data_IF_429062624356
#
_entry.id   IF_429062624356
#
_cell.length_a   1.000
_cell.length_b   1.000
_cell.length_c   1.000
_cell.angle_alpha   90.00
_cell.angle_beta   90.00
_cell.angle_gamma   90.00
#
_symmetry.space_group_name_H-M   'P 1'
#
loop_
_entity.id
_entity.type
_entity.pdbx_description
1 polymer ?
#
# COMPACT_ATOMS: atom_id res chain seq x y z
N UNK A 1 -14.76 82.95 1.59
CA UNK A 1 -15.95 82.77 0.70
C UNK A 1 -15.83 80.80 0.27
N UNK A 2 -16.17 80.21 1.29
CA UNK A 2 -16.55 78.59 0.54
C UNK A 2 -15.90 77.92 0.22
N UNK A 3 -15.28 77.18 1.38
CA UNK A 3 -15.42 75.83 1.08
C UNK A 3 -14.82 74.84 -0.03
N UNK A 4 -14.02 73.70 0.10
CA UNK A 4 -14.07 72.11 -0.89
C UNK A 4 -13.30 71.66 -0.07
N UNK A 5 -13.89 70.17 0.42
CA UNK A 5 -13.57 69.15 1.11
C UNK A 5 -13.01 68.09 0.34
N UNK A 6 -12.31 67.40 0.26
CA UNK A 6 -11.87 66.30 -0.42
C UNK A 6 -10.32 65.42 0.57
N UNK A 7 -10.57 65.06 1.62
CA UNK A 7 -11.37 63.43 1.84
C UNK A 7 -9.70 63.01 1.96
N UNK A 8 -9.24 62.42 3.33
CA UNK A 8 -7.94 61.54 3.75
C UNK A 8 -8.61 59.75 2.85
N UNK A 9 -7.33 59.34 2.90
CA UNK A 9 -7.32 57.85 2.41
C UNK A 9 -5.94 57.42 3.19
N UNK A 10 -5.80 56.65 3.92
CA UNK A 10 -5.02 55.78 4.55
C UNK A 10 -4.68 54.91 3.97
N UNK A 11 -3.54 54.36 3.21
CA UNK A 11 -3.45 53.21 2.79
C UNK A 11 -3.03 52.16 4.23
N UNK A 12 -3.49 51.40 4.74
CA UNK A 12 -3.54 49.97 4.89
C UNK A 12 -3.21 49.09 4.36
N UNK A 13 -1.51 48.71 4.53
CA UNK A 13 -0.91 48.01 3.96
C UNK A 13 -1.25 46.12 4.97
N UNK A 14 -2.17 45.98 4.32
CA UNK A 14 -2.73 44.28 4.38
C UNK A 14 -1.13 43.36 4.11
N UNK A 15 -0.56 43.26 5.35
CA UNK A 15 0.50 42.33 5.22
C UNK A 15 -0.09 40.51 5.41
N UNK A 16 -0.84 40.00 3.90
CA UNK A 16 -0.88 38.64 3.66
C UNK A 16 -0.03 37.77 4.20
N UNK A 17 -0.03 37.37 5.29
CA UNK A 17 1.11 36.36 6.08
C UNK A 17 0.29 35.04 5.58
N UNK A 18 0.87 34.13 4.53
CA UNK A 18 0.87 33.05 4.09
C UNK A 18 1.32 32.34 5.15
N UNK A 19 0.51 32.20 6.49
CA UNK A 19 0.60 30.54 6.81
C UNK A 19 0.39 29.78 5.68
N UNK A 20 1.65 28.86 6.07
CA UNK A 20 1.87 28.04 5.20
C UNK A 20 1.06 26.40 6.61
N UNK A 21 -0.12 26.40 5.90
CA UNK A 21 -0.64 24.67 6.66
C UNK A 21 -0.23 23.67 5.35
N UNK A 22 0.92 23.30 6.18
CA UNK A 22 1.19 21.74 6.57
C UNK A 22 0.71 21.34 7.35
N UNK A 23 -0.38 20.66 7.51
CA UNK A 23 -0.64 19.65 9.03
C UNK A 23 -0.21 18.40 8.25
N UNK A 24 1.21 18.42 8.93
CA UNK A 24 1.39 16.54 9.03
C UNK A 24 0.53 16.21 10.28
N UNK A 25 -0.87 15.64 10.03
CA UNK A 25 -1.68 14.69 10.52
C UNK A 25 -0.87 13.74 11.14
N UNK A 26 0.18 13.48 11.39
CA UNK A 26 0.47 12.14 11.90
C UNK A 26 -0.23 12.21 13.77
N UNK A 27 -1.30 10.66 12.94
CA UNK A 27 -2.25 10.43 14.03
C UNK A 27 -1.70 9.32 14.62
N UNK A 28 -2.17 8.70 15.55
CA UNK A 28 -2.40 7.46 16.30
C UNK A 28 -2.61 6.09 15.63
N UNK A 29 -1.41 5.13 16.13
CA UNK A 29 -1.74 3.91 15.77
C UNK A 29 -3.22 3.42 16.02
N UNK A 30 -4.05 3.93 16.16
CA UNK A 30 -5.21 3.42 17.35
C UNK A 30 -6.09 2.50 16.18
N UNK A 31 -6.47 3.21 14.76
CA UNK A 31 -6.63 2.29 13.77
C UNK A 31 -6.25 0.85 13.25
N UNK A 32 -4.92 0.80 13.75
CA UNK A 32 -4.03 -0.60 13.26
C UNK A 32 -3.78 -1.36 14.61
N UNK A 33 -4.46 -0.93 15.66
CA UNK A 33 -3.86 -1.63 17.24
C UNK A 33 -4.36 -3.07 17.50
N UNK A 34 -3.30 -3.79 17.80
CA UNK A 34 -3.63 -5.24 17.80
C UNK A 34 -2.46 -6.17 17.57
N UNK A 35 -2.51 -7.08 17.42
CA UNK A 35 -1.49 -8.22 17.39
C UNK A 35 -1.94 -8.68 15.81
N UNK A 36 -0.97 -8.44 15.07
CA UNK A 36 -0.74 -8.88 13.59
C UNK A 36 0.53 -10.27 13.21
N UNK A 37 -0.25 -11.27 12.65
CA UNK A 37 0.75 -12.03 12.30
C UNK A 37 1.03 -13.15 11.07
N UNK A 38 2.43 -13.36 10.66
CA UNK A 38 2.34 -14.26 9.79
C UNK A 38 2.74 -15.66 10.03
N UNK A 39 3.61 -16.15 9.01
CA UNK A 39 4.65 -17.85 9.53
C UNK A 39 5.75 -17.08 10.02
N UNK A 40 6.57 -15.62 9.65
CA UNK A 40 7.80 -15.76 10.46
C UNK A 40 7.77 -14.76 11.95
N UNK A 41 6.60 -13.75 11.79
CA UNK A 41 6.86 -12.90 12.64
C UNK A 41 5.15 -12.39 13.34
N UNK A 42 5.19 -12.18 14.32
CA UNK A 42 4.24 -11.03 15.41
C UNK A 42 4.81 -9.82 15.37
N UNK A 43 3.58 -8.70 14.91
CA UNK A 43 3.88 -7.75 15.47
C UNK A 43 2.60 -7.22 15.78
N UNK A 44 3.09 -7.04 16.94
CA UNK A 44 2.13 -5.74 18.16
C UNK A 44 2.32 -4.43 17.85
N UNK A 45 1.00 -3.89 17.33
CA UNK A 45 0.74 -2.24 17.52
C UNK A 45 0.29 -2.14 18.96
N UNK A 46 0.57 -0.94 19.08
CA UNK A 46 0.67 -0.64 20.70
C UNK A 46 0.17 0.86 20.72
N UNK A 47 -1.52 0.72 21.60
CA UNK A 47 -1.41 2.13 22.12
C UNK A 47 -0.76 3.15 22.00
N UNK A 48 0.63 3.01 22.74
CA UNK A 48 1.46 4.12 22.93
C UNK A 48 2.16 4.52 21.86
N UNK A 49 1.70 3.74 20.68
CA UNK A 49 2.67 4.44 18.84
C UNK A 49 3.88 3.69 19.24
N UNK A 50 3.70 2.51 19.81
CA UNK A 50 4.46 1.57 19.47
C UNK A 50 4.59 0.21 18.47
N UNK A 51 5.56 -0.53 17.66
CA UNK A 51 5.38 -1.74 17.15
C UNK A 51 6.52 -2.84 17.71
N UNK A 52 6.14 -3.78 18.53
CA UNK A 52 6.66 -5.23 19.18
C UNK A 52 6.87 -5.87 18.37
N UNK A 53 7.87 -6.15 17.82
CA UNK A 53 8.34 -7.09 17.19
C UNK A 53 8.90 -8.48 17.88
N UNK A 54 8.34 -9.97 17.42
CA UNK A 54 8.81 -11.07 18.00
C UNK A 54 8.83 -11.99 16.59
N UNK A 55 9.79 -12.69 16.42
CA UNK A 55 10.60 -13.25 15.74
C UNK A 55 9.91 -14.86 15.93
N UNK A 56 9.30 -15.73 14.78
CA UNK A 56 8.95 -16.93 14.73
C UNK A 56 10.03 -18.04 14.84
N UNK A 57 11.82 -18.00 15.36
CA UNK A 57 12.71 -18.49 15.14
C UNK A 57 13.02 -19.79 15.41
N UNK A 58 14.07 -20.75 14.75
CA UNK A 58 14.60 -21.90 15.29
C UNK A 58 13.01 -22.82 14.38
N UNK A 59 12.88 -22.70 13.37
CA UNK A 59 11.26 -22.99 12.75
C UNK A 59 10.37 -22.74 13.03
N UNK A 60 9.85 -21.61 13.96
CA UNK A 60 8.47 -21.48 14.75
C UNK A 60 8.60 -22.42 15.88
N UNK A 61 9.77 -22.94 16.67
CA UNK A 61 10.60 -23.65 17.69
C UNK A 61 10.26 -22.20 18.93
N UNK A 62 10.47 -21.43 18.82
CA UNK A 62 10.83 -20.41 19.84
C UNK A 62 10.32 -18.76 19.14
N UNK A 63 9.13 -17.82 20.07
CA UNK A 63 9.21 -16.51 19.93
C UNK A 63 10.30 -16.27 20.34
N UNK A 64 11.17 -15.02 19.83
CA UNK A 64 11.85 -14.54 20.32
C UNK A 64 11.63 -13.03 19.95
N UNK A 65 11.06 -12.10 21.37
CA UNK A 65 11.24 -10.26 21.64
C UNK A 65 12.16 -9.93 20.72
N UNK A 66 12.43 -9.42 19.60
CA UNK A 66 13.24 -9.38 19.04
C UNK A 66 13.47 -7.53 18.82
N UNK A 67 12.52 -6.37 18.86
CA UNK A 67 12.94 -5.14 19.07
C UNK A 67 11.02 -4.50 19.28
N UNK A 68 11.45 -3.64 19.81
CA UNK A 68 10.00 -2.16 19.79
C UNK A 68 10.73 -0.75 18.83
N UNK A 69 10.08 -0.33 18.31
CA UNK A 69 10.39 0.15 17.26
C UNK A 69 8.97 1.54 17.33
N UNK A 70 9.19 2.88 17.80
CA UNK A 70 8.51 4.19 17.29
C UNK A 70 7.78 3.74 16.29
N UNK A 71 6.29 4.22 16.21
CA UNK A 71 5.78 4.46 14.24
C UNK A 71 4.44 5.39 14.95
N UNK A 72 4.09 6.16 13.70
CA UNK A 72 3.26 7.17 13.94
C UNK A 72 2.45 6.85 12.37
N UNK A 73 1.21 6.54 12.06
CA UNK A 73 0.01 6.95 10.96
C UNK A 73 0.10 8.19 10.32
N UNK A 74 0.65 8.66 9.03
CA UNK A 74 0.15 9.80 8.41
C UNK A 74 -0.89 9.29 6.93
N UNK A 75 -1.55 10.21 6.62
CA UNK A 75 -2.15 10.33 5.28
C UNK A 75 -1.67 10.30 4.85
N UNK A 76 -1.18 9.44 3.12
CA UNK A 76 -0.47 9.67 1.78
C UNK A 76 -1.89 11.00 1.03
N UNK A 77 -0.59 11.25 0.08
CA UNK A 77 -1.29 12.23 -0.48
C UNK A 77 -2.52 11.41 -1.85
N UNK A 78 -2.46 10.11 -1.87
CA UNK A 78 -3.41 9.92 -2.84
C UNK A 78 -4.60 8.83 -1.95
N UNK A 79 -4.72 9.17 -0.31
CA UNK A 79 -5.64 8.10 0.37
C UNK A 79 -4.81 7.18 0.93
N UNK A 80 -4.00 6.77 0.42
CA UNK A 80 -3.36 5.38 1.39
C UNK A 80 -2.78 6.20 2.64
N UNK A 81 -2.73 5.05 3.26
CA UNK A 81 -2.27 5.02 4.79
C UNK A 81 -1.00 4.60 4.72
N UNK A 82 0.41 5.75 5.77
CA UNK A 82 1.68 5.67 5.55
C UNK A 82 1.77 5.38 7.12
N UNK A 83 2.57 3.99 7.37
CA UNK A 83 3.13 3.38 8.50
C UNK A 83 4.51 4.27 8.52
N UNK A 84 4.78 5.30 9.46
CA UNK A 84 6.03 5.89 9.52
C UNK A 84 6.95 4.86 10.68
N UNK A 85 7.82 4.69 10.73
CA UNK A 85 8.68 3.62 11.69
C UNK A 85 10.21 4.58 11.50
N UNK A 86 10.18 4.76 13.06
CA UNK A 86 11.44 5.41 13.98
C UNK A 86 12.33 4.16 13.76
N UNK A 87 13.53 4.07 12.70
CA UNK A 87 14.34 2.59 12.79
C UNK A 87 15.68 3.53 13.57
N UNK A 88 15.92 2.76 14.25
CA UNK A 88 17.30 3.20 14.91
C UNK A 88 18.42 3.59 14.30
N UNK A 89 18.78 3.00 12.97
CA UNK A 89 19.81 3.03 12.21
C UNK A 89 19.40 4.97 11.58
N UNK A 90 18.05 5.06 12.00
CA UNK A 90 17.78 6.54 10.57
C UNK A 90 17.47 7.80 11.53
N UNK A 91 17.80 8.41 11.16
CA UNK A 91 17.78 10.31 11.89
C UNK A 91 15.86 10.59 11.37
N UNK A 92 15.36 10.52 10.31
CA UNK A 92 14.11 10.49 9.65
C UNK A 92 13.64 9.13 10.23
N UNK A 93 11.69 9.32 10.56
CA UNK A 93 11.07 7.55 10.22
C UNK A 93 10.90 7.74 8.83
N UNK A 94 10.98 6.05 8.90
CA UNK A 94 11.16 5.90 6.88
C UNK A 94 9.30 5.63 6.76
N UNK A 95 8.76 6.05 5.46
CA UNK A 95 7.60 5.80 5.09
C UNK A 95 7.26 4.32 4.67
N UNK A 96 6.21 3.67 5.13
CA UNK A 96 5.95 2.21 5.00
C UNK A 96 4.32 2.57 4.34
N UNK A 97 3.77 2.93 3.53
CA UNK A 97 2.75 2.61 2.37
C UNK A 97 2.14 1.11 2.93
N UNK A 98 0.59 1.05 3.61
CA UNK A 98 0.03 -0.09 4.19
C UNK A 98 -1.95 -0.10 3.05
N UNK A 99 -2.01 -1.00 3.53
CA UNK A 99 -3.51 -1.41 2.88
C UNK A 99 -3.81 -2.09 3.91
N UNK A 100 -4.87 -1.85 3.85
CA UNK A 100 -5.87 -2.95 4.93
C UNK A 100 -7.09 -3.10 5.08
N UNK A 101 -7.26 -4.55 4.24
CA UNK A 101 -8.55 -4.92 3.28
C UNK A 101 -9.09 -6.23 4.61
N UNK A 102 -10.05 -5.96 5.00
CA UNK A 102 -10.67 -6.80 5.66
C UNK A 102 -9.71 -7.97 6.78
N UNK A 103 -9.08 -7.03 7.54
CA UNK A 103 -8.25 -7.71 8.77
C UNK A 103 -7.33 -8.55 8.22
N UNK A 104 -6.61 -7.56 6.88
CA UNK A 104 -5.87 -8.16 5.82
C UNK A 104 -4.55 -7.07 5.96
N UNK A 105 -3.24 -7.01 5.98
CA UNK A 105 -2.58 -5.77 5.78
C UNK A 105 -1.76 -6.20 4.79
N UNK A 106 -1.97 -5.22 3.76
CA UNK A 106 -0.71 -5.48 2.25
C UNK A 106 0.22 -4.54 2.21
N UNK A 107 1.23 -4.52 1.65
CA UNK A 107 2.61 -3.86 1.13
C UNK A 107 2.94 -3.61 -0.26
N UNK A 108 1.69 -4.51 -1.17
CA UNK A 108 1.48 -4.32 -2.46
C UNK A 108 0.01 -4.43 -2.46
N UNK A 109 -0.49 -3.20 -2.94
CA UNK A 109 -2.15 -2.87 -2.90
C UNK A 109 -1.99 -1.44 -4.13
N UNK A 110 -3.51 -1.23 -4.21
CA UNK A 110 -3.28 -0.18 -5.51
C UNK A 110 -4.54 0.49 -4.40
N UNK A 111 -4.64 2.02 -4.98
CA UNK A 111 -5.64 3.14 -4.57
C UNK A 111 -6.04 3.27 -5.69
N UNK A 112 -7.42 3.64 -5.77
CA UNK A 112 -8.09 3.75 -7.22
C UNK A 112 -7.76 5.09 -7.25
N UNK A 113 -8.29 5.75 -8.72
CA UNK A 113 -7.72 7.53 -8.94
C UNK A 113 -9.35 7.83 -9.73
N UNK A 114 -9.06 8.67 -9.54
CA UNK A 114 -10.31 9.65 -10.26
C UNK A 114 -9.41 10.85 -10.78
N UNK A 115 -8.99 10.60 -11.99
CA UNK A 115 -7.72 11.64 -12.71
C UNK A 115 -9.32 12.49 -13.67
N UNK A 116 -9.58 13.62 -13.15
CA UNK A 116 -10.66 14.71 -13.85
C UNK A 116 -10.27 14.54 -15.04
N UNK A 117 -10.99 14.14 -16.35
CA UNK A 117 -10.99 14.60 -17.88
C UNK A 117 -10.98 15.79 -17.78
N UNK A 118 -10.66 16.73 -18.72
CA UNK A 118 -11.06 18.38 -18.93
C UNK A 118 -12.20 18.39 -19.29
N UNK A 119 -12.73 17.17 -19.52
CA UNK A 119 -13.98 17.60 -20.43
C UNK A 119 -15.83 18.34 -19.39
N UNK A 120 -15.04 19.68 -19.32
CA UNK A 120 -16.11 20.32 -18.37
C UNK A 120 -16.74 21.16 -19.23
N UNK A 121 -17.19 21.25 -20.68
CA UNK A 121 -17.61 21.63 -21.61
C UNK A 121 -18.88 20.47 -22.30
N UNK A 122 -19.43 19.62 -21.23
CA UNK A 122 -19.84 18.72 -21.89
C UNK A 122 -21.63 18.94 -21.05
N UNK A 123 -22.54 19.12 -21.17
CA UNK A 123 -23.73 19.04 -20.34
C UNK A 123 -24.41 17.99 -20.85
N UNK A 124 -24.43 16.92 -19.36
CA UNK A 124 -25.05 15.93 -19.20
C UNK A 124 -24.05 14.83 -20.15
N UNK A 125 -23.07 14.40 -19.01
CA UNK A 125 -22.10 13.10 -18.94
C UNK A 125 -23.33 12.26 -18.47
N UNK A 126 -24.00 11.69 -19.20
CA UNK A 126 -24.59 10.08 -18.95
C UNK A 126 -23.47 9.72 -18.01
N UNK A 127 -23.76 8.89 -16.58
CA UNK A 127 -22.90 8.00 -16.22
C UNK A 127 -23.00 7.09 -17.49
N UNK A 128 -21.46 6.63 -17.97
CA UNK A 128 -21.52 5.24 -18.27
C UNK A 128 -21.46 4.46 -17.62
N UNK A 129 -21.83 3.27 -17.49
CA UNK A 129 -22.27 2.18 -16.26
C UNK A 129 -21.24 1.33 -16.79
N UNK A 130 -19.95 1.50 -16.27
CA UNK A 130 -18.84 0.60 -16.50
C UNK A 130 -19.63 -1.40 -15.89
N UNK A 131 -19.23 -2.34 -16.87
CA UNK A 131 -19.58 -3.35 -15.84
C UNK A 131 -19.13 -3.95 -15.34
N UNK A 132 -17.59 -3.65 -15.88
CA UNK A 132 -16.53 -3.91 -14.67
C UNK A 132 -16.18 -3.21 -13.49
N UNK A 133 -16.05 -3.71 -12.54
CA UNK A 133 -16.06 -3.10 -11.14
C UNK A 133 -14.58 -2.79 -10.75
N UNK A 134 -13.74 -3.09 -11.81
CA UNK A 134 -12.02 -2.50 -11.94
C UNK A 134 -12.24 -1.57 -12.58
N UNK A 135 -12.99 -1.12 -13.16
CA UNK A 135 -12.78 0.15 -14.57
C UNK A 135 -12.14 1.01 -13.94
N UNK A 136 -11.40 1.97 -14.17
CA UNK A 136 -10.63 2.98 -14.48
C UNK A 136 -9.00 2.81 -13.66
N UNK A 137 -8.36 3.77 -13.25
CA UNK A 137 -6.67 3.54 -12.91
C UNK A 137 -6.81 3.13 -11.48
N UNK A 138 -5.89 2.28 -11.85
CA UNK A 138 -5.18 2.01 -10.18
C UNK A 138 -3.80 2.03 -9.65
N UNK A 139 -3.81 3.11 -8.88
CA UNK A 139 -1.71 3.24 -8.58
C UNK A 139 -1.78 2.47 -7.33
N UNK A 140 -0.26 1.81 -7.79
CA UNK A 140 0.44 1.62 -7.10
C UNK A 140 0.99 2.29 -5.87
N UNK A 141 0.30 1.86 -4.21
CA UNK A 141 0.40 2.15 -3.39
C UNK A 141 1.61 1.88 -2.72
N UNK A 142 2.03 0.51 -2.81
CA UNK A 142 3.03 -0.47 -2.43
C UNK A 142 4.63 -0.25 -2.80
N UNK A 143 5.88 0.04 -1.91
CA UNK A 143 7.15 0.13 -2.36
C UNK A 143 7.87 -0.55 -1.73
N UNK A 144 7.64 -1.19 -0.34
CA UNK A 144 8.01 -2.00 0.45
C UNK A 144 7.80 -3.69 0.32
N UNK A 145 9.02 -4.54 0.60
CA UNK A 145 8.38 -5.79 0.74
C UNK A 145 8.61 -6.42 2.10
N UNK A 146 9.02 -5.45 3.53
CA UNK A 146 8.42 -5.77 4.70
C UNK A 146 8.05 -5.04 5.56
N UNK A 147 7.80 -5.24 6.56
CA UNK A 147 7.74 -4.22 8.04
C UNK A 147 8.80 -4.98 8.62
N UNK A 148 9.97 -4.29 8.89
CA UNK A 148 10.88 -5.06 9.42
C UNK A 148 11.91 -4.13 10.55
N UNK A 149 12.59 -5.29 11.50
CA UNK A 149 13.64 -4.86 12.58
C UNK A 149 14.18 -3.27 12.20
N UNK A 150 14.81 -3.56 11.10
CA UNK A 150 15.94 -2.72 9.87
C UNK A 150 15.00 -2.17 8.94
N UNK A 151 15.58 -1.25 7.96
CA UNK A 151 15.47 -0.64 6.88
C UNK A 151 14.93 -1.28 5.75
N UNK A 152 13.61 -1.92 5.40
CA UNK A 152 13.46 -2.16 4.43
C UNK A 152 14.29 -2.41 2.60
N UNK A 153 14.14 -2.83 2.15
CA UNK A 153 14.73 -2.37 0.95
C UNK A 153 13.30 -1.78 -0.10
N UNK A 154 13.11 -1.15 -0.60
CA UNK A 154 12.02 -0.40 -1.77
C UNK A 154 12.30 -0.88 -3.27
N UNK A 155 11.08 -1.67 -3.45
CA UNK A 155 11.19 -1.85 -5.10
C UNK A 155 11.80 -0.54 -5.73
N UNK A 156 12.56 -0.87 -7.43
CA UNK A 156 13.04 0.34 -8.26
C UNK A 156 12.30 0.31 -8.77
N UNK A 157 11.13 -0.35 -9.15
CA UNK A 157 9.92 -0.33 -10.38
C UNK A 157 8.64 -0.82 -9.50
N UNK A 158 7.72 -0.30 -10.02
CA UNK A 158 6.08 -0.22 -9.50
C UNK A 158 5.68 -0.98 -10.92
N UNK A 159 4.11 -1.61 -10.60
CA UNK A 159 3.37 -1.49 -11.77
C UNK A 159 2.64 -1.09 -11.70
N UNK A 160 1.45 0.06 -12.21
CA UNK A 160 0.37 0.27 -12.12
C UNK A 160 -1.17 -0.27 -12.98
N UNK A 161 -2.29 -0.11 -13.01
CA UNK A 161 -3.07 -0.71 -13.98
C UNK A 161 -4.16 0.32 -14.20
N UNK A 162 -4.73 0.35 -15.06
CA UNK A 162 -5.55 0.47 -15.97
C UNK A 162 -6.67 -0.30 -16.77
N UNK A 163 -7.65 -0.53 -15.93
CA UNK A 163 -9.06 -1.64 -16.27
C UNK A 163 -10.16 -0.75 -17.09
N UNK A 164 -9.87 -1.08 -18.45
CA UNK A 164 -11.40 -1.44 -19.12
C UNK A 164 -12.65 -2.30 -19.01
N UNK A 165 -13.80 -2.60 -19.46
CA UNK A 165 -14.71 -3.29 -19.53
C UNK A 165 -13.80 -4.94 -19.83
N UNK A 166 -12.85 -5.29 -20.35
CA UNK A 166 -12.58 -5.98 -21.00
C UNK A 166 -11.46 -6.54 -20.57
N UNK A 167 -10.31 -5.31 -20.67
CA UNK A 167 -8.64 -5.44 -21.07
C UNK A 167 -8.09 -4.42 -19.83
N UNK A 168 -6.87 -5.03 -19.65
CA UNK A 168 -6.07 -4.13 -18.73
C UNK A 168 -4.53 -3.93 -19.38
N UNK A 169 -4.21 -2.59 -18.84
CA UNK A 169 -3.09 -2.39 -18.75
C UNK A 169 -2.04 -1.88 -17.92
N UNK A 170 -1.21 -2.65 -18.19
CA UNK A 170 0.22 -2.89 -17.24
C UNK A 170 1.10 -1.17 -17.68
N UNK A 171 1.00 -0.66 -16.80
CA UNK A 171 1.47 0.62 -16.86
C UNK A 171 2.42 0.30 -15.73
N UNK A 172 4.00 0.66 -16.28
CA UNK A 172 5.32 0.23 -15.49
C UNK A 172 6.06 1.49 -15.09
N UNK A 173 5.83 2.02 -13.97
CA UNK A 173 6.94 2.68 -13.07
C UNK A 173 8.09 2.84 -12.46
N UNK A 174 9.33 3.12 -12.59
CA UNK A 174 10.47 3.40 -12.44
C UNK A 174 10.80 4.71 -11.63
N UNK A 175 12.26 4.26 -10.42
CA UNK A 175 12.38 5.54 -9.54
C UNK A 175 13.04 6.37 -10.04
N UNK A 176 12.76 7.58 -10.11
CA UNK A 176 13.19 8.72 -10.43
C UNK A 176 13.42 10.05 -9.32
N UNK A 177 14.91 10.54 -9.78
CA UNK A 177 15.15 11.47 -8.67
C UNK A 177 15.03 12.67 -9.13
N UNK A 178 13.69 13.13 -9.37
CA UNK A 178 12.61 14.48 -9.37
C UNK A 178 12.12 14.84 -8.30
N UNK A 179 11.46 16.28 -7.87
CA UNK A 179 10.77 16.52 -7.20
C UNK A 179 9.07 16.13 -8.05
N UNK A 180 8.50 15.73 -6.26
CA UNK A 180 7.17 14.86 -7.06
C UNK A 180 6.08 16.32 -7.44
N UNK A 181 5.63 16.31 -8.64
CA UNK A 181 4.29 17.14 -8.80
C UNK A 181 3.54 16.67 -9.18
N UNK A 182 2.04 17.24 -9.44
CA UNK A 182 1.03 16.69 -9.82
C UNK A 182 1.22 17.01 -11.51
N UNK A 183 1.06 16.16 -12.41
CA UNK A 183 1.19 15.99 -14.06
C UNK A 183 0.88 14.93 -14.27
N UNK A 184 -0.46 14.90 -15.24
CA UNK A 184 -0.46 13.31 -16.32
C UNK A 184 0.14 13.58 -17.55
N UNK A 185 0.00 12.23 -17.87
CA UNK A 185 0.52 11.87 -19.24
C UNK A 185 -0.54 11.01 -19.95
N UNK A 186 -0.62 11.06 -21.11
CA UNK A 186 -1.47 10.64 -22.09
C UNK A 186 -0.79 9.06 -22.00
N UNK A 187 -1.91 8.18 -22.10
CA UNK A 187 -1.70 6.36 -23.09
C UNK A 187 -2.67 6.03 -23.85
N UNK A 188 -2.01 6.17 -25.33
CA UNK A 188 -2.54 5.80 -26.49
C UNK A 188 -2.21 4.40 -27.19
N UNK A 189 -3.39 3.60 -27.25
CA UNK A 189 -3.59 2.49 -27.87
C UNK A 189 -3.59 2.43 -29.35
N UNK A 190 -4.06 3.29 -29.91
CA UNK A 190 -4.94 3.52 -30.92
C UNK A 190 -6.43 4.13 -31.21
N UNK A 191 -7.09 2.92 -30.72
CA UNK A 191 -7.88 2.89 -30.57
C UNK A 191 -9.20 3.65 -28.99
N UNK A 192 -8.17 3.44 -28.09
CA UNK A 192 -8.54 4.26 -26.60
C UNK A 192 -7.52 4.85 -26.40
N UNK A 193 -7.56 5.58 -25.85
CA UNK A 193 -6.39 6.82 -24.94
C UNK A 193 -7.19 7.18 -23.66
N UNK A 194 -6.05 7.38 -22.66
CA UNK A 194 -6.72 7.76 -20.91
C UNK A 194 -5.51 8.43 -20.33
N UNK A 195 -5.51 9.15 -19.32
CA UNK A 195 -5.03 9.45 -18.87
C UNK A 195 -4.34 8.93 -17.50
N UNK A 196 -3.22 8.90 -17.50
CA UNK A 196 -2.58 8.71 -15.52
C UNK A 196 -1.72 9.54 -15.48
N UNK A 197 -1.24 9.30 -14.25
CA UNK A 197 -0.02 9.87 -13.54
C UNK A 197 1.60 10.03 -13.93
N UNK A 198 2.12 10.84 -14.75
CA UNK A 198 3.18 10.95 -14.87
C UNK A 198 4.21 10.32 -13.56
N UNK A 199 3.90 11.30 -12.70
CA UNK A 199 4.90 10.84 -11.15
C UNK A 199 4.09 10.74 -10.07
N UNK A 200 4.31 9.13 -9.68
CA UNK A 200 3.73 8.89 -8.91
C UNK A 200 4.75 8.72 -7.23
N UNK A 201 4.28 9.36 -6.64
CA UNK A 201 4.59 9.62 -5.12
C UNK A 201 3.90 8.04 -4.06
N UNK A 202 5.26 7.67 -3.50
CA UNK A 202 4.87 6.27 -3.08
C UNK A 202 5.92 6.32 -1.79
N UNK A 203 5.57 6.88 -0.52
CA UNK A 203 6.02 6.88 0.64
C UNK A 203 6.98 7.87 0.21
N UNK A 204 8.27 8.19 0.87
CA UNK A 204 8.90 9.26 0.30
C UNK A 204 9.38 9.08 -0.83
N UNK A 205 9.75 8.05 -1.81
CA UNK A 205 10.42 8.05 -2.98
C UNK A 205 8.90 8.68 -4.18
N UNK A 206 9.71 8.81 -5.50
CA UNK A 206 9.22 8.98 -6.42
C UNK A 206 9.81 8.31 -7.59
N UNK A 207 8.68 8.27 -8.54
CA UNK A 207 8.14 7.09 -9.57
C UNK A 207 7.89 7.84 -10.87
N UNK A 208 8.20 7.27 -12.02
CA UNK A 208 8.02 8.09 -13.25
C UNK A 208 7.74 6.85 -14.39
N UNK A 209 6.50 6.92 -15.16
CA UNK A 209 6.44 5.96 -16.37
C UNK A 209 7.03 6.65 -17.96
N UNK A 210 7.75 7.69 -17.25
CA UNK A 210 8.00 8.86 -18.91
C UNK A 210 9.90 8.71 -18.79
N UNK A 211 10.06 9.09 -19.70
CA UNK A 211 11.76 9.44 -20.02
C UNK A 211 11.81 10.98 -20.08
N UNK A 212 12.71 11.71 -19.18
CA UNK A 212 12.67 13.15 -19.54
C UNK A 212 11.01 13.87 -19.22
N UNK A 213 11.09 14.97 -20.41
CA UNK A 213 9.81 15.95 -20.99
C UNK A 213 8.76 14.85 -21.79
N UNK A 214 8.69 13.53 -21.62
CA UNK A 214 7.76 12.85 -22.17
C UNK A 214 6.22 13.14 -21.70
N UNK A 215 5.50 13.21 -22.95
CA UNK A 215 4.11 12.97 -22.29
C UNK A 215 3.26 12.22 -22.70
N UNK A 216 3.71 11.38 -23.32
CA UNK A 216 3.12 9.92 -23.49
C UNK A 216 3.94 8.95 -22.79
N UNK A 217 3.06 8.09 -22.26
CA UNK A 217 3.44 6.72 -22.10
C UNK A 217 3.93 5.45 -23.10
N UNK A 218 5.05 4.91 -23.04
CA UNK A 218 5.21 4.16 -24.72
C UNK A 218 5.22 2.77 -24.31
N UNK A 219 5.59 2.26 -22.80
CA UNK A 219 6.09 0.85 -22.56
C UNK A 219 4.76 0.72 -21.78
N UNK A 220 4.06 -0.22 -22.29
CA UNK A 220 2.45 -0.38 -21.31
C UNK A 220 2.37 -1.95 -21.90
N UNK A 221 1.81 -2.73 -21.51
CA UNK A 221 1.77 -4.05 -21.96
C UNK A 221 0.01 -4.17 -21.95
N UNK A 222 -0.60 -4.74 -23.04
CA UNK A 222 -2.13 -4.88 -22.91
C UNK A 222 -2.76 -6.27 -22.97
N UNK A 223 -3.60 -6.96 -22.15
CA UNK A 223 -4.35 -7.98 -22.19
C UNK A 223 -5.73 -8.11 -21.48
N UNK A 224 -6.63 -9.25 -21.98
CA UNK A 224 -7.77 -9.59 -20.92
C UNK A 224 -7.51 -9.74 -19.90
N UNK A 225 -8.44 -9.92 -19.16
CA UNK A 225 -8.96 -10.31 -17.78
C UNK A 225 -10.57 -10.59 -17.38
N UNK A 226 -9.99 -11.49 -16.45
CA UNK A 226 -11.68 -12.23 -16.46
C UNK A 226 -11.47 -12.25 -14.83
N UNK A 227 -12.35 -11.94 -14.05
CA UNK A 227 -12.86 -11.97 -12.15
C UNK A 227 -13.71 -13.44 -12.29
N UNK A 228 -13.09 -13.81 -11.14
CA UNK A 228 -13.77 -15.08 -10.79
C UNK A 228 -13.99 -15.23 -9.37
N UNK A 229 -14.85 -14.53 -8.68
CA UNK A 229 -15.41 -14.18 -7.23
C UNK A 229 -14.05 -13.89 -6.74
N UNK A 230 -12.95 -14.13 -5.79
CA UNK A 230 -11.97 -13.48 -4.84
C UNK A 230 -10.78 -14.07 -5.94
N UNK A 231 -11.03 -14.01 -7.02
CA UNK A 231 -9.79 -14.30 -8.09
C UNK A 231 -9.89 -13.46 -9.44
N UNK A 232 -8.39 -12.71 -9.52
CA UNK A 232 -8.40 -12.52 -11.07
C UNK A 232 -7.46 -13.50 -12.17
N UNK A 233 -7.84 -13.71 -13.04
CA UNK A 233 -6.79 -13.96 -14.62
C UNK A 233 -6.06 -12.65 -15.06
N UNK A 234 -5.34 -12.74 -15.74
CA UNK A 234 -4.85 -11.46 -16.76
C UNK A 234 -4.17 -12.79 -18.12
N UNK A 235 -5.01 -12.35 -19.10
CA UNK A 235 -4.57 -13.12 -20.45
C UNK A 235 -5.87 -14.34 -20.86
N UNK A 236 -4.92 -15.44 -21.48
CA UNK A 236 -6.48 -16.36 -21.32
C UNK A 236 -5.49 -17.79 -20.49
N UNK A 237 -4.39 -17.47 -19.57
CA UNK A 237 -3.61 -18.54 -18.81
C UNK A 237 -4.43 -18.98 -18.07
N UNK A 238 -5.16 -19.86 -17.90
CA UNK A 238 -6.35 -20.30 -16.57
C UNK A 238 -5.50 -20.50 -15.15
N UNK A 239 -4.25 -20.56 -15.79
CA UNK A 239 -3.49 -21.19 -14.06
C UNK A 239 -2.17 -20.00 -13.72
N UNK A 240 -2.80 -18.96 -14.27
CA UNK A 240 -2.01 -17.75 -13.39
C UNK A 240 -3.27 -16.90 -13.26
N UNK A 241 -3.57 -17.56 -11.97
CA UNK A 241 -4.63 -16.82 -10.81
C UNK A 241 -4.13 -16.18 -9.83
N UNK A 242 -4.44 -14.68 -10.18
CA UNK A 242 -3.89 -14.40 -8.42
C UNK A 242 -5.18 -13.99 -7.69
N UNK A 243 -5.05 -13.30 -6.42
CA UNK A 243 -6.30 -13.42 -5.29
C UNK A 243 -6.94 -12.01 -5.91
N UNK A 244 -8.17 -11.68 -5.58
CA UNK A 244 -8.28 -10.43 -5.69
C UNK A 244 -8.90 -9.89 -4.10
N UNK A 245 -8.17 -9.03 -3.85
CA UNK A 245 -8.85 -8.19 -2.33
C UNK A 245 -9.47 -6.58 -2.81
N UNK A 246 -10.74 -6.66 -2.08
CA UNK A 246 -11.10 -4.98 -2.55
C UNK A 246 -11.94 -4.68 -0.93
N UNK A 247 -11.34 -3.39 -0.88
CA UNK A 247 -12.01 -2.50 0.34
C UNK A 247 -13.41 -2.81 -0.01
N UNK A 248 -14.69 -2.49 1.26
CA UNK A 248 -16.27 -2.54 1.04
C UNK A 248 -16.21 -1.05 0.18
N UNK A 249 -15.65 -0.03 0.13
CA UNK A 249 -15.98 1.35 -0.34
C UNK A 249 -15.31 1.51 -1.70
N UNK A 250 -14.44 -0.02 -2.41
CA UNK A 250 -13.58 0.11 -3.67
C UNK A 250 -12.78 0.72 -4.00
N UNK A 251 -12.07 1.46 -2.91
CA UNK A 251 -11.19 2.49 -2.79
C UNK A 251 -9.35 1.87 -3.08
N UNK A 252 -9.51 0.64 -2.47
CA UNK A 252 -8.66 -0.04 -2.18
C UNK A 252 -8.13 -1.59 -3.11
N UNK A 253 -7.76 -1.89 -3.14
CA UNK A 253 -7.49 -3.76 -4.33
C UNK A 253 -6.01 -4.19 -4.44
N UNK A 254 -6.15 -5.37 -4.16
CA UNK A 254 -4.46 -5.37 -3.92
C UNK A 254 -4.89 -7.52 -4.43
N UNK A 255 -3.65 -7.70 -5.39
CA UNK A 255 -3.24 -9.14 -6.09
C UNK A 255 -2.86 -10.06 -5.36
N UNK A 256 -1.83 -9.94 -4.33
CA UNK A 256 -1.23 -10.51 -3.73
C UNK A 256 -1.55 -11.00 -2.49
N UNK A 257 -1.16 -12.00 -1.83
CA UNK A 257 -1.31 -13.07 -0.98
C UNK A 257 -1.04 -11.23 0.76
N UNK A 258 -1.83 -11.18 1.41
CA UNK A 258 -1.49 -10.33 2.50
C UNK A 258 -0.13 -10.63 2.96
N UNK A 259 0.60 -9.65 3.20
CA UNK A 259 1.71 -9.33 4.59
C UNK A 259 1.55 -10.02 5.73
N UNK A 260 0.63 -9.84 6.24
CA UNK A 260 0.44 -9.72 7.73
C UNK A 260 -1.23 -9.74 7.92
N UNK A 261 -1.56 -11.02 9.06
CA UNK A 261 -3.02 -10.61 9.64
C UNK A 261 -3.24 -10.56 10.43
N UNK A 262 -4.30 -10.28 10.67
CA UNK A 262 -4.90 -9.63 12.63
C UNK A 262 -4.88 -11.07 13.34
N UNK A 263 -4.23 -11.50 14.00
CA UNK A 263 -4.17 -12.16 15.17
C UNK A 263 -5.40 -12.48 16.18
N UNK A 264 -5.65 -13.73 16.47
CA UNK A 264 -6.39 -13.88 17.56
C UNK A 264 -5.90 -13.98 18.77
N UNK A 265 -4.88 -14.13 19.10
CA UNK A 265 -4.07 -13.67 20.21
C UNK A 265 -4.94 -12.22 21.01
N UNK A 266 -4.93 -12.67 22.11
CA UNK A 266 -5.03 -11.35 23.10
C UNK A 266 -4.44 -10.73 24.05
N UNK A 267 -3.24 -11.99 24.58
CA UNK A 267 -1.95 -11.56 25.32
C UNK A 267 -1.02 -12.16 24.60
N UNK A 268 -0.28 -11.03 24.13
CA UNK A 268 1.08 -11.51 23.38
C UNK A 268 2.17 -12.27 24.69
N UNK A 269 2.37 -11.50 25.63
CA UNK A 269 3.12 -12.30 26.61
C UNK A 269 2.90 -13.38 27.00
N UNK A 270 1.80 -13.98 27.27
CA UNK A 270 1.24 -14.84 27.54
C UNK A 270 1.59 -16.02 26.44
N UNK A 271 0.87 -15.61 25.14
CA UNK A 271 1.28 -16.37 24.03
C UNK A 271 2.32 -16.74 24.02
N UNK A 272 3.57 -16.04 24.15
CA UNK A 272 5.40 -16.08 23.96
C UNK A 272 5.43 -16.97 25.21
N UNK A 273 4.91 -16.80 26.51
CA UNK A 273 5.28 -17.54 27.57
C UNK A 273 5.11 -19.35 27.41
N UNK A 274 3.85 -19.33 26.69
CA UNK A 274 3.09 -20.75 26.40
C UNK A 274 4.26 -21.35 25.66
N UNK A 275 3.95 -20.46 24.74
CA UNK A 275 4.80 -21.22 23.24
C UNK A 275 6.08 -21.74 23.82
N UNK A 276 6.88 -20.52 24.13
CA UNK A 276 8.84 -21.35 24.68
C UNK A 276 8.56 -22.01 25.93
N UNK A 277 7.14 -22.26 26.74
CA UNK A 277 7.49 -23.38 27.55
C UNK A 277 7.34 -24.52 26.95
N UNK A 278 6.68 -25.11 25.92
CA UNK A 278 7.08 -26.35 25.46
C UNK A 278 8.89 -27.01 25.14
N UNK A 279 8.95 -27.76 25.70
CA UNK A 279 10.12 -28.81 25.60
C UNK A 279 10.25 -28.93 24.24
N UNK A 280 11.06 -28.41 23.45
CA UNK A 280 10.97 -28.78 21.77
C UNK A 280 12.18 -30.07 22.21
N UNK A 281 12.09 -31.01 22.87
CA UNK A 281 13.04 -31.87 22.35
C UNK A 281 13.90 -31.93 21.64
N UNK A 282 15.07 -31.70 21.63
CA UNK A 282 16.45 -31.41 20.66
C UNK A 282 16.44 -32.93 19.59
N UNK A 283 16.19 -32.32 18.37
CA UNK A 283 15.41 -33.71 17.44
C UNK A 283 17.46 -34.42 17.53
N UNK A 284 16.83 -35.91 17.54
CA UNK A 284 18.01 -36.99 18.26
C UNK A 284 18.64 -36.66 16.67
N UNK A 285 18.13 -36.49 15.36
CA UNK A 285 18.82 -35.95 14.26
C UNK A 285 18.67 -34.73 13.88
N UNK A 286 20.05 -33.91 13.48
CA UNK A 286 19.34 -32.75 13.05
C UNK A 286 18.58 -32.97 11.46
N UNK A 287 19.38 -33.88 10.94
CA UNK A 287 18.82 -33.91 9.51
C UNK A 287 16.95 -34.58 9.38
N UNK A 288 16.06 -34.79 10.50
CA UNK A 288 14.96 -34.88 10.71
C UNK A 288 13.91 -34.31 11.10
N UNK A 289 14.68 -32.48 11.36
CA UNK A 289 14.08 -31.20 10.59
C UNK A 289 13.52 -31.78 8.86
N UNK A 290 14.19 -32.63 8.24
CA UNK A 290 13.73 -31.58 6.93
C UNK A 290 12.70 -32.96 6.35
N UNK A 291 12.39 -34.39 7.87
CA UNK A 291 11.68 -35.27 7.57
C UNK A 291 10.42 -34.83 8.76
N UNK A 292 10.00 -33.67 9.19
CA UNK A 292 9.09 -33.06 9.85
C UNK A 292 7.92 -32.42 8.67
N UNK A 293 6.35 -32.86 8.91
CA UNK A 293 5.68 -32.01 8.14
C UNK A 293 5.81 -30.90 8.74
N UNK A 294 5.90 -29.70 7.58
CA UNK A 294 6.15 -28.80 8.17
C UNK A 294 4.41 -28.60 8.95
N UNK A 295 3.77 -27.02 9.31
CA UNK A 295 2.57 -27.24 9.69
C UNK A 295 1.88 -26.85 8.34
N UNK A 296 2.35 -26.42 6.83
CA UNK A 296 1.82 -26.21 6.17
C UNK A 296 1.54 -27.73 5.32
N UNK A 297 2.31 -28.89 5.17
CA UNK A 297 2.16 -30.17 4.72
C UNK A 297 1.00 -30.90 6.40
N UNK A 298 1.02 -30.83 7.22
CA UNK A 298 -0.10 -31.23 8.12
C UNK A 298 -1.54 -30.60 7.59
N UNK A 299 -1.63 -29.14 7.68
CA UNK A 299 -2.60 -28.34 6.86
C UNK A 299 -3.49 -29.37 4.85
N UNK A 300 -2.26 -29.44 4.67
CA UNK A 300 -2.75 -30.13 3.08
C UNK A 300 -2.80 -31.49 3.90
N UNK A 301 -2.85 -32.41 4.80
CA UNK A 301 -3.27 -33.49 5.01
C UNK A 301 -4.48 -33.61 5.34
N UNK A 302 -4.77 -32.61 6.51
CA UNK A 302 -6.20 -32.50 6.64
C UNK A 302 -7.55 -31.89 5.74
N UNK A 303 -6.75 -31.30 4.86
CA UNK A 303 -7.52 -31.47 3.07
C UNK A 303 -7.83 -32.58 2.06
N UNK A 304 -6.85 -33.24 2.13
CA UNK A 304 -7.17 -34.17 1.49
C UNK A 304 -7.51 -35.65 2.08
N UNK A 305 -8.13 -35.84 3.74
CA UNK A 305 -8.51 -36.67 3.76
C UNK A 305 -10.57 -36.24 4.49
N UNK A 306 -10.95 -35.12 3.08
CA UNK A 306 -12.51 -35.24 3.13
C UNK A 306 -12.57 -35.53 1.43
#
# INVERSE_FOLDING_TARGET
MKTAKKLCLCGAAIFFGLTLFAQNNSTDLTPLAGIWENSNRIISVNEDNTLQFVLKTFYGFYFDKAAVLNASLDSGENGETILRVKYPSERKPQAHPIGVINNKLFLDFYCRSYIETDDMDSPETETVSHTSPLYGYWRCCGNVKGIEIAVPYTKPELTCYYFTDSEVYFLRYWQADVPYERETVDVNDGDFSFKVDKLLKVGDIVYTCVVGRGTFVRNFEKTTYTINGDTVTFGTEPEKQYPLYRSHDSSLLAFSEPYIVRSEIADLDAAIAEHNSHTHNPLKNPMEVFNRKTAWEEKLEKMTIN
#
